data_IF_543092633219
#
_entry.id   IF_543092633219
#
_cell.length_a   1.000
_cell.length_b   1.000
_cell.length_c   1.000
_cell.angle_alpha   90.00
_cell.angle_beta   90.00
_cell.angle_gamma   90.00
#
_symmetry.space_group_name_H-M   'P 1'
#
loop_
_entity.id
_entity.type
_entity.pdbx_description
1 polymer ?
#
# COMPACT_ATOMS: atom_id res chain seq x y z
N UNK A 1 17.02 -10.85 -26.31
CA UNK A 1 16.83 -9.70 -25.58
C UNK A 1 16.45 -8.64 -26.94
N UNK A 2 15.43 -8.54 -27.12
CA UNK A 2 15.18 -6.94 -27.97
C UNK A 2 15.50 -5.81 -27.14
N UNK A 3 16.31 -4.97 -27.21
CA UNK A 3 16.08 -3.80 -26.18
C UNK A 3 15.06 -2.84 -26.74
N UNK A 4 13.83 -3.25 -25.86
CA UNK A 4 12.69 -1.88 -26.39
C UNK A 4 12.83 -0.94 -25.56
N UNK A 5 12.43 0.35 -27.05
CA UNK A 5 12.65 1.53 -26.22
C UNK A 5 11.38 1.96 -25.07
N UNK A 6 11.79 2.58 -24.57
CA UNK A 6 10.81 3.38 -23.60
C UNK A 6 10.35 4.63 -24.40
N UNK A 7 8.58 4.88 -24.61
CA UNK A 7 8.13 4.06 -23.72
C UNK A 7 7.48 2.64 -24.99
N UNK A 8 7.59 1.93 -24.36
CA UNK A 8 7.55 0.07 -24.42
C UNK A 8 6.11 0.39 -25.58
N UNK A 9 5.85 -0.15 -26.43
CA UNK A 9 5.32 -0.16 -27.99
C UNK A 9 4.15 -1.02 -27.48
N UNK A 10 3.08 -1.29 -25.56
CA UNK A 10 2.43 -2.36 -25.21
C UNK A 10 1.22 -2.49 -26.23
N UNK A 11 1.10 -1.11 -26.98
CA UNK A 11 -0.59 -1.82 -28.23
C UNK A 11 -0.18 -2.26 -28.96
N UNK A 12 1.08 -2.65 -29.20
CA UNK A 12 1.27 -3.47 -30.29
C UNK A 12 1.42 -5.20 -30.17
N UNK A 13 1.12 -5.13 -28.79
CA UNK A 13 1.62 -6.40 -28.45
C UNK A 13 -0.04 -7.47 -28.40
N UNK A 14 0.28 -8.67 -29.22
CA UNK A 14 -0.99 -9.46 -29.16
C UNK A 14 -1.76 -9.53 -28.19
N UNK A 15 -2.99 -9.28 -27.85
CA UNK A 15 -3.54 -9.60 -26.99
C UNK A 15 -5.63 -9.41 -27.29
N UNK A 16 -6.09 -9.68 -26.26
CA UNK A 16 -7.69 -8.75 -26.25
C UNK A 16 -8.36 -7.91 -26.25
N UNK A 17 -9.22 -7.15 -26.11
CA UNK A 17 -9.81 -5.47 -26.30
C UNK A 17 -9.88 -5.50 -24.82
N UNK A 18 -10.19 -6.20 -24.22
CA UNK A 18 -10.13 -6.39 -22.49
C UNK A 18 -8.39 -6.17 -22.04
N UNK A 19 -7.71 -7.27 -22.30
CA UNK A 19 -6.41 -6.81 -21.49
C UNK A 19 -5.93 -5.64 -22.34
N UNK A 20 -6.00 -5.09 -23.24
CA UNK A 20 -5.42 -3.59 -24.15
C UNK A 20 -6.09 -2.12 -23.17
N UNK A 21 -7.22 -2.57 -22.94
CA UNK A 21 -7.91 -1.34 -21.95
C UNK A 21 -7.30 -1.48 -20.39
N UNK A 22 -7.01 -2.92 -19.95
CA UNK A 22 -6.74 -3.15 -19.15
C UNK A 22 -5.16 -2.33 -18.55
N UNK A 23 -4.27 -2.70 -19.54
CA UNK A 23 -3.19 -1.90 -19.73
C UNK A 23 -2.78 -0.71 -19.65
N UNK A 24 -3.65 -0.36 -20.05
CA UNK A 24 -3.78 1.20 -20.50
C UNK A 24 -4.26 1.77 -19.55
N UNK A 25 -5.57 1.59 -18.30
CA UNK A 25 -5.37 1.85 -17.06
C UNK A 25 -4.40 1.77 -16.52
N UNK A 26 -3.85 0.86 -16.25
CA UNK A 26 -2.84 0.26 -15.70
C UNK A 26 -1.43 0.98 -15.65
N UNK A 27 -1.05 1.06 -17.08
CA UNK A 27 0.15 1.88 -17.13
C UNK A 27 0.15 3.34 -17.27
N UNK A 28 -1.34 4.33 -17.15
CA UNK A 28 -1.76 5.76 -17.07
C UNK A 28 -1.66 5.93 -15.34
N UNK A 29 -1.60 5.16 -14.83
CA UNK A 29 -1.53 5.29 -13.32
C UNK A 29 -0.55 5.08 -12.31
N UNK A 30 0.34 4.28 -13.02
CA UNK A 30 1.86 3.79 -12.58
C UNK A 30 2.22 5.02 -12.01
N UNK A 31 3.16 4.92 -10.94
CA UNK A 31 3.80 5.73 -10.37
C UNK A 31 5.49 6.17 -11.29
N UNK A 32 6.05 6.84 -10.67
CA UNK A 32 7.47 6.70 -10.85
C UNK A 32 8.26 5.55 -11.01
N UNK A 33 8.31 4.87 -9.62
CA UNK A 33 9.54 3.54 -9.25
C UNK A 33 8.23 2.58 -10.32
N UNK A 34 7.25 2.49 -10.20
CA UNK A 34 6.67 1.24 -10.85
C UNK A 34 6.88 1.76 -12.39
N UNK A 35 6.91 2.79 -12.88
CA UNK A 35 7.71 2.94 -14.50
C UNK A 35 8.85 2.42 -14.54
N UNK A 36 10.02 2.72 -13.76
CA UNK A 36 11.35 2.25 -13.29
C UNK A 36 11.69 0.90 -13.56
N UNK A 37 10.83 0.05 -12.43
CA UNK A 37 10.64 -1.47 -12.53
C UNK A 37 10.46 -1.67 -13.47
N UNK A 38 9.01 -1.56 -14.12
CA UNK A 38 8.51 -1.74 -15.61
C UNK A 38 9.89 -2.22 -16.45
N UNK A 39 10.55 -0.93 -16.81
CA UNK A 39 11.29 -1.00 -17.75
C UNK A 39 12.37 -1.91 -17.69
N UNK A 40 13.02 -2.29 -16.24
CA UNK A 40 14.30 -3.06 -15.96
C UNK A 40 13.44 -4.73 -16.43
N UNK A 41 12.31 -4.78 -15.84
CA UNK A 41 12.01 -5.77 -15.66
C UNK A 41 11.41 -6.50 -17.04
N UNK A 42 11.06 -5.42 -18.29
CA UNK A 42 10.87 -5.89 -19.32
C UNK A 42 12.30 -5.75 -20.30
N UNK A 43 13.08 -5.77 -19.64
CA UNK A 43 14.28 -6.05 -20.19
C UNK A 43 15.06 -7.46 -19.91
N UNK A 44 14.61 -7.63 -18.69
CA UNK A 44 15.10 -8.86 -17.85
C UNK A 44 14.13 -10.05 -18.43
N UNK A 45 12.86 -9.79 -18.37
CA UNK A 45 11.84 -10.95 -19.17
C UNK A 45 11.60 -10.61 -20.30
N UNK A 46 10.91 -12.08 -21.09
CA UNK A 46 10.30 -12.19 -22.47
C UNK A 46 9.21 -11.46 -21.98
N UNK A 47 9.09 -10.34 -22.96
CA UNK A 47 7.27 -9.89 -22.95
C UNK A 47 6.65 -9.89 -24.34
N UNK A 48 5.90 -11.23 -25.07
CA UNK A 48 5.61 -11.44 -26.45
C UNK A 48 4.05 -11.26 -26.90
N UNK A 49 2.99 -10.86 -25.37
CA UNK A 49 2.07 -11.05 -25.06
C UNK A 49 1.23 -9.84 -24.43
N UNK A 50 0.21 -9.11 -24.88
CA UNK A 50 -0.65 -9.04 -23.58
C UNK A 50 -0.37 -9.59 -22.37
N UNK A 51 -1.11 -10.36 -22.15
CA UNK A 51 -0.63 -10.92 -21.26
C UNK A 51 0.28 -11.33 -20.22
N UNK A 52 1.69 -11.40 -21.28
CA UNK A 52 2.35 -11.41 -20.15
C UNK A 52 2.98 -10.23 -19.34
N UNK A 53 2.85 -9.05 -20.08
CA UNK A 53 2.81 -7.69 -19.52
C UNK A 53 2.46 -7.60 -18.62
N UNK A 54 0.49 -8.29 -18.58
CA UNK A 54 -0.12 -8.13 -17.29
C UNK A 54 0.67 -8.91 -16.54
N UNK A 55 0.78 -9.98 -16.65
CA UNK A 55 1.49 -10.81 -15.06
C UNK A 55 3.04 -10.14 -14.86
N UNK A 56 3.78 -9.45 -15.89
CA UNK A 56 5.17 -8.83 -15.15
C UNK A 56 4.17 -7.19 -14.62
N UNK A 57 3.13 -6.53 -15.10
CA UNK A 57 2.85 -5.58 -13.76
C UNK A 57 2.04 -5.58 -12.85
N UNK A 58 1.89 -7.06 -12.89
CA UNK A 58 0.94 -7.97 -11.69
C UNK A 58 2.23 -8.16 -10.22
N UNK A 59 3.38 -7.65 -10.71
CA UNK A 59 4.61 -8.75 -9.81
C UNK A 59 5.53 -7.67 -9.68
N UNK A 60 5.39 -6.63 -10.00
CA UNK A 60 6.74 -5.45 -9.68
C UNK A 60 7.33 -5.25 -8.18
N UNK A 61 6.79 -6.21 -6.94
CA UNK A 61 7.02 -6.58 -5.76
C UNK A 61 8.27 -7.85 -6.15
N UNK A 62 8.47 -8.21 -7.40
CA UNK A 62 9.27 -9.27 -7.76
C UNK A 62 10.71 -8.48 -7.97
N UNK A 63 10.76 -7.66 -8.08
CA UNK A 63 11.91 -6.93 -8.64
C UNK A 63 12.32 -5.91 -7.95
N UNK A 64 13.43 -5.00 -7.22
CA UNK A 64 14.06 -4.11 -6.66
C UNK A 64 14.58 -3.14 -7.67
N UNK A 65 14.90 -1.54 -7.23
CA UNK A 65 15.15 -0.53 -8.21
C UNK A 65 16.14 0.24 -7.07
N UNK A 66 17.71 0.21 -7.06
CA UNK A 66 18.40 1.17 -7.10
C UNK A 66 18.01 2.39 -7.25
N UNK A 67 17.40 3.48 -6.89
CA UNK A 67 17.14 4.32 -7.31
C UNK A 67 17.75 5.14 -7.98
N UNK A 68 18.51 6.09 -8.44
CA UNK A 68 19.38 6.83 -9.20
C UNK A 68 20.94 6.01 -9.51
N UNK A 69 20.96 4.61 -9.53
CA UNK A 69 21.83 3.83 -10.09
C UNK A 69 22.27 3.59 -11.57
N UNK A 70 22.13 4.52 -12.12
CA UNK A 70 22.12 4.40 -13.92
C UNK A 70 23.43 4.07 -14.49
N UNK A 71 24.44 3.68 -13.79
CA UNK A 71 25.80 3.34 -14.03
C UNK A 71 26.46 3.04 -13.05
N UNK A 72 27.82 1.72 -13.50
CA UNK A 72 28.74 1.28 -12.54
C UNK A 72 28.56 1.67 -10.87
N UNK A 73 29.41 3.11 -11.30
CA UNK A 73 29.62 3.98 -9.94
C UNK A 73 28.67 4.58 -9.75
N UNK A 74 27.41 4.71 -10.07
CA UNK A 74 26.80 5.08 -9.36
C UNK A 74 26.00 4.06 -8.48
N UNK A 75 26.03 2.34 -9.14
CA UNK A 75 25.23 1.19 -8.36
C UNK A 75 26.51 1.40 -7.08
N UNK A 76 28.03 1.03 -6.91
CA UNK A 76 28.97 1.01 -6.05
C UNK A 76 28.61 2.19 -5.37
N UNK A 77 28.70 3.85 -5.36
CA UNK A 77 28.42 4.40 -4.70
C UNK A 77 26.57 4.13 -3.68
N UNK A 78 26.02 3.79 -4.53
CA UNK A 78 24.68 3.93 -3.80
C UNK A 78 24.72 2.29 -2.72
N UNK A 79 25.72 1.25 -3.06
CA UNK A 79 25.29 0.20 -2.13
C UNK A 79 26.25 0.56 -0.87
N UNK A 80 27.83 1.63 -1.23
CA UNK A 80 28.17 2.00 0.08
C UNK A 80 27.48 3.12 0.76
N UNK A 81 26.55 4.05 -0.33
CA UNK A 81 26.09 5.04 1.14
C UNK A 81 24.77 4.10 1.62
N UNK A 82 23.58 3.28 0.57
CA UNK A 82 22.87 3.03 1.64
C UNK A 82 22.77 1.67 2.11
N UNK A 83 23.19 0.66 1.68
CA UNK A 83 23.18 -0.94 2.64
C UNK A 83 24.74 -0.67 3.67
N UNK A 84 26.13 -0.23 3.03
CA UNK A 84 26.83 -0.27 4.06
C UNK A 84 26.96 0.64 4.68
N UNK A 85 26.17 2.03 4.81
CA UNK A 85 26.24 2.99 5.37
C UNK A 85 27.47 3.86 5.42
N UNK A 86 28.26 3.81 4.86
CA UNK A 86 29.90 4.65 4.25
C UNK A 86 29.55 5.50 4.49
N UNK A 87 30.08 6.67 5.64
CA UNK A 87 30.04 8.31 5.13
C UNK A 87 30.63 8.57 3.89
N UNK A 88 29.79 9.66 3.68
CA UNK A 88 29.95 10.31 2.00
C UNK A 88 31.39 10.69 1.60
N UNK A 89 32.10 11.15 2.72
CA UNK A 89 33.43 11.80 2.61
C UNK A 89 34.28 10.29 2.13
N UNK A 90 34.08 9.19 2.58
CA UNK A 90 34.77 8.03 2.34
C UNK A 90 34.70 6.93 1.02
N UNK A 91 33.38 7.29 0.43
CA UNK A 91 32.83 6.95 -0.49
C UNK A 91 33.67 7.74 -1.66
N UNK A 92 34.43 8.62 -1.57
CA UNK A 92 35.03 9.32 -2.82
C UNK A 92 36.49 8.28 -2.82
N UNK A 93 36.75 7.61 -1.30
CA UNK A 93 37.66 6.98 -1.38
C UNK A 93 38.01 4.97 -2.19
N UNK A 94 36.42 4.54 -2.54
CA UNK A 94 36.05 3.72 -2.68
C UNK A 94 36.43 3.76 -4.71
N UNK A 95 36.98 1.86 -5.06
CA UNK A 95 36.63 2.06 -6.27
C UNK A 95 35.11 1.60 -6.76
N UNK A 96 34.17 2.43 -6.52
CA UNK A 96 32.71 2.12 -6.57
C UNK A 96 32.33 1.78 -8.16
N UNK A 97 33.09 1.84 -9.68
CA UNK A 97 33.05 1.44 -10.88
C UNK A 97 33.08 0.58 -10.53
N UNK A 98 34.18 -0.60 -9.92
CA UNK A 98 34.54 -1.41 -10.20
C UNK A 98 33.62 -2.47 -8.93
N UNK A 99 32.87 -2.26 -7.79
CA UNK A 99 31.91 -2.87 -7.03
C UNK A 99 30.92 -2.46 -7.81
N UNK A 100 29.83 -1.53 -8.25
CA UNK A 100 28.98 -1.85 -8.78
C UNK A 100 29.05 -2.81 -10.52
N UNK A 101 30.15 -2.89 -10.64
CA UNK A 101 30.17 -3.71 -12.03
C UNK A 101 30.33 -4.92 -11.54
N UNK A 102 30.89 -5.52 -10.26
CA UNK A 102 30.78 -6.52 -9.33
C UNK A 102 29.85 -7.18 -8.91
N UNK A 103 28.66 -6.07 -8.65
CA UNK A 103 27.30 -6.13 -7.97
C UNK A 103 26.43 -6.53 -9.07
N UNK A 104 26.49 -5.09 -10.44
CA UNK A 104 25.44 -6.15 -11.43
C UNK A 104 26.04 -7.72 -12.19
N UNK A 105 27.11 -8.21 -12.29
CA UNK A 105 27.81 -9.03 -12.83
C UNK A 105 27.23 -10.52 -11.59
N UNK A 106 27.24 -10.37 -10.51
CA UNK A 106 26.47 -11.05 -9.68
C UNK A 106 25.23 -10.95 -9.48
N UNK A 107 24.58 -10.04 -9.55
CA UNK A 107 23.11 -10.24 -9.62
C UNK A 107 22.42 -10.46 -11.04
N UNK A 108 22.88 -10.26 -12.08
CA UNK A 108 22.51 -10.63 -13.37
C UNK A 108 21.06 -8.98 -13.65
N UNK A 109 21.02 -7.93 -13.04
CA UNK A 109 20.60 -6.95 -13.57
C UNK A 109 20.54 -5.92 -14.03
N UNK A 110 19.78 -5.01 -14.61
CA UNK A 110 19.75 -4.02 -15.74
C UNK A 110 20.01 -2.26 -15.50
N UNK A 111 20.36 -1.27 -15.67
CA UNK A 111 20.54 0.16 -15.68
C UNK A 111 19.56 0.22 -16.89
N UNK A 112 17.90 1.23 -16.04
CA UNK A 112 17.08 2.31 -16.99
C UNK A 112 17.24 3.27 -16.74
N UNK A 113 16.51 4.18 -17.07
CA UNK A 113 15.93 5.83 -17.01
C UNK A 113 16.12 6.32 -15.97
N UNK A 114 15.82 5.22 -14.45
CA UNK A 114 15.68 5.69 -13.57
C UNK A 114 16.77 5.53 -12.36
N UNK A 115 17.23 3.85 -12.52
CA UNK A 115 18.43 3.25 -12.15
C UNK A 115 18.96 1.94 -12.44
N UNK A 116 19.07 1.29 -11.21
CA UNK A 116 19.55 -0.27 -11.85
C UNK A 116 18.22 -1.20 -10.80
N UNK A 117 17.58 -1.92 -12.10
CA UNK A 117 17.06 -2.81 -11.40
C UNK A 117 16.76 -4.15 -11.65
N UNK A 118 16.92 -5.19 -10.80
CA UNK A 118 17.16 -6.78 -10.58
C UNK A 118 16.42 -7.52 -10.53
N UNK A 119 15.54 -8.97 -10.86
CA UNK A 119 15.05 -9.62 -10.01
C UNK A 119 15.34 -10.17 -8.76
N UNK A 120 14.37 -9.87 -7.76
CA UNK A 120 14.40 -10.76 -6.46
C UNK A 120 13.99 -12.14 -5.98
N UNK A 121 12.76 -11.92 -6.92
CA UNK A 121 12.00 -13.25 -6.90
C UNK A 121 11.54 -14.00 -8.26
N UNK A 122 11.43 -15.12 -8.12
CA UNK A 122 10.78 -15.73 -9.63
C UNK A 122 9.24 -14.95 -9.58
N UNK A 123 9.21 -15.08 -10.71
CA UNK A 123 7.66 -14.91 -11.17
C UNK A 123 6.70 -15.75 -11.04
N UNK A 124 5.10 -15.77 -11.33
CA UNK A 124 4.20 -17.05 -11.29
C UNK A 124 3.35 -16.53 -12.14
N UNK A 125 2.63 -17.32 -12.67
CA UNK A 125 1.58 -16.64 -13.70
C UNK A 125 0.44 -16.67 -12.75
N UNK A 126 0.17 -15.03 -12.66
CA UNK A 126 -1.30 -14.71 -12.28
C UNK A 126 -1.77 -14.58 -12.88
N UNK A 127 -2.07 -14.45 -14.41
CA UNK A 127 -2.97 -14.06 -15.57
C UNK A 127 -3.13 -15.04 -16.61
N UNK A 128 -3.66 -15.52 -16.94
CA UNK A 128 -4.03 -16.24 -18.26
C UNK A 128 -4.44 -15.70 -19.37
N UNK A 129 -4.48 -15.41 -20.70
CA UNK A 129 -4.66 -15.25 -21.82
C UNK A 129 -6.06 -15.37 -21.92
N UNK A 130 -7.37 -14.44 -22.06
CA UNK A 130 -8.76 -14.46 -22.10
C UNK A 130 -9.42 -15.08 -20.61
N UNK A 131 -8.36 -14.91 -19.41
CA UNK A 131 -9.13 -15.19 -17.87
C UNK A 131 -10.02 -13.32 -17.50
N UNK A 132 -10.33 -13.84 -16.52
CA UNK A 132 -11.30 -12.55 -16.03
C UNK A 132 -9.85 -11.85 -15.33
N UNK A 133 -10.07 -10.44 -15.72
CA UNK A 133 -9.19 -9.15 -14.92
C UNK A 133 -9.54 -9.02 -13.83
N UNK A 134 -10.35 -9.25 -13.10
CA UNK A 134 -11.49 -8.87 -11.99
C UNK A 134 -10.77 -9.27 -10.97
N UNK A 135 -9.59 -10.18 -10.51
CA UNK A 135 -8.77 -10.62 -9.45
C UNK A 135 -7.62 -10.00 -9.37
N UNK A 136 -7.11 -9.45 -10.62
CA UNK A 136 -5.95 -8.73 -10.86
C UNK A 136 -6.13 -7.65 -9.72
N UNK A 137 -4.94 -7.20 -8.46
CA UNK A 137 -5.20 -6.44 -7.87
C UNK A 137 -3.83 -5.30 -7.96
N UNK A 138 -2.52 -5.50 -8.99
CA UNK A 138 -1.88 -4.90 -8.42
C UNK A 138 -2.00 -3.51 -9.31
N UNK A 139 -1.83 -2.25 -8.54
CA UNK A 139 -1.95 -1.06 -8.70
C UNK A 139 -3.32 -0.88 -7.80
N UNK A 140 -3.59 -1.63 -7.04
CA UNK A 140 -4.28 -0.84 -5.50
C UNK A 140 -3.47 -0.39 -5.43
N UNK A 141 -3.91 0.38 -4.36
CA UNK A 141 -2.95 1.78 -3.45
C UNK A 141 -4.03 2.11 -2.82
N UNK A 142 -3.65 2.59 -1.35
CA UNK A 142 -4.57 3.41 -0.01
C UNK A 142 -4.39 4.81 -0.54
N UNK A 143 -3.31 5.95 -1.24
CA UNK A 143 -3.44 6.87 -1.88
C UNK A 143 -2.71 6.80 -3.16
N UNK A 144 -3.29 7.52 -4.16
CA UNK A 144 -2.49 8.07 -5.18
C UNK A 144 -2.78 9.45 -4.95
N UNK A 145 -1.80 10.23 -6.13
CA UNK A 145 -1.54 11.56 -6.22
C UNK A 145 -0.84 11.82 -6.83
N UNK A 146 -1.83 12.60 -8.11
CA UNK A 146 -0.90 12.75 -9.34
C UNK A 146 -0.24 14.58 -9.05
N UNK A 147 0.73 14.73 -8.61
CA UNK A 147 1.98 15.64 -8.86
C UNK A 147 2.45 16.20 -9.71
N UNK A 148 2.29 17.51 -10.17
CA UNK A 148 3.22 18.31 -10.59
C UNK A 148 4.12 19.31 -10.05
N UNK A 149 4.61 19.78 -10.99
CA UNK A 149 6.06 21.24 -10.66
C UNK A 149 6.08 21.77 -11.96
N UNK A 150 7.22 22.91 -11.37
CA UNK A 150 7.46 23.96 -12.91
C UNK A 150 8.49 22.91 -13.82
N UNK A 151 9.33 22.16 -13.49
CA UNK A 151 9.75 20.89 -14.23
C UNK A 151 9.22 20.00 -14.99
N UNK A 152 8.29 19.40 -14.17
CA UNK A 152 7.01 18.70 -14.82
C UNK A 152 5.79 18.73 -14.90
N UNK A 153 5.24 19.79 -15.52
CA UNK A 153 3.36 20.19 -15.66
C UNK A 153 3.06 19.09 -16.01
N UNK A 154 3.06 18.21 -16.65
CA UNK A 154 1.96 17.34 -17.18
C UNK A 154 1.84 16.34 -15.91
N UNK A 155 2.56 16.06 -14.78
CA UNK A 155 2.18 15.82 -13.16
C UNK A 155 2.98 14.08 -13.54
N UNK A 156 3.52 13.80 -12.13
CA UNK A 156 4.36 12.26 -12.31
C UNK A 156 3.03 11.73 -10.81
N UNK A 157 2.53 10.26 -10.91
CA UNK A 157 2.03 9.82 -10.01
C UNK A 157 2.75 9.44 -9.03
N UNK A 158 2.34 9.92 -7.35
CA UNK A 158 3.11 9.32 -6.37
C UNK A 158 2.12 7.90 -5.97
N UNK A 159 2.80 6.73 -5.39
CA UNK A 159 1.73 6.07 -4.33
C UNK A 159 1.77 5.71 -3.12
N UNK A 160 1.21 5.60 -2.71
CA UNK A 160 1.21 5.34 -0.66
C UNK A 160 0.75 4.33 -0.29
N UNK A 161 1.60 3.57 0.76
CA UNK A 161 2.85 4.10 1.37
C UNK A 161 4.19 3.74 0.54
N UNK A 162 5.00 4.48 0.71
CA UNK A 162 6.38 5.03 0.50
C UNK A 162 7.25 3.64 0.22
N UNK A 163 7.13 2.94 1.11
CA UNK A 163 7.56 1.55 1.65
C UNK A 163 9.32 1.32 1.54
N UNK A 164 9.61 2.74 2.09
CA UNK A 164 10.71 3.11 2.29
C UNK A 164 11.60 1.97 3.31
N UNK A 165 12.18 1.43 2.66
CA UNK A 165 13.13 -0.10 3.39
C UNK A 165 13.95 0.33 4.78
N UNK A 166 13.72 -0.29 6.22
CA UNK A 166 14.61 0.11 7.24
C UNK A 166 16.50 0.50 6.76
N UNK A 167 16.27 0.00 5.73
CA UNK A 167 18.11 0.72 5.16
C UNK A 167 18.29 1.79 4.69
N UNK A 168 16.43 2.80 4.98
CA UNK A 168 17.05 4.21 4.09
C UNK A 168 17.16 4.00 2.74
N UNK A 169 16.84 3.16 2.00
CA UNK A 169 17.12 3.18 0.46
C UNK A 169 16.08 3.72 0.06
N UNK A 170 16.10 5.25 -0.89
CA UNK A 170 15.34 5.81 -1.25
C UNK A 170 13.80 4.94 -2.16
N UNK A 171 12.86 5.70 -1.66
CA UNK A 171 11.88 4.38 -2.29
C UNK A 171 10.74 5.32 -3.40
N UNK A 172 8.78 5.28 -3.06
CA UNK A 172 8.50 6.04 -3.97
C UNK A 172 8.26 7.79 -3.92
N UNK A 173 8.13 7.94 -2.94
CA UNK A 173 8.72 9.52 -2.45
C UNK A 173 9.84 9.88 -3.00
N UNK A 174 10.67 9.17 -3.14
CA UNK A 174 12.29 9.83 -3.75
C UNK A 174 12.06 9.75 -4.95
N UNK A 175 11.26 8.41 -5.93
CA UNK A 175 11.12 8.90 -7.25
C UNK A 175 10.90 10.03 -7.32
N UNK A 176 9.38 9.95 -6.91
CA UNK A 176 8.40 11.35 -7.43
C UNK A 176 9.03 12.59 -7.38
N UNK A 177 9.45 12.64 -5.91
CA UNK A 177 10.34 13.93 -5.83
C UNK A 177 11.73 14.25 -7.30
N UNK A 178 12.34 13.26 -7.52
CA UNK A 178 13.27 13.42 -8.40
C UNK A 178 12.60 13.51 -9.67
N UNK A 179 11.42 12.93 -9.91
CA UNK A 179 10.94 13.11 -11.10
C UNK A 179 10.42 14.60 -11.37
N UNK A 180 9.67 15.39 -9.95
CA UNK A 180 9.09 16.64 -9.73
C UNK A 180 10.80 17.83 -10.06
N UNK A 181 11.80 17.32 -9.61
CA UNK A 181 12.90 18.40 -9.50
C UNK A 181 12.85 18.93 -8.46
N UNK A 182 12.20 18.50 -7.66
CA UNK A 182 11.63 19.21 -6.00
C UNK A 182 12.50 18.87 -5.19
N UNK A 183 12.75 19.16 -3.47
CA UNK A 183 13.85 18.96 -2.52
C UNK A 183 13.10 18.40 -1.63
N UNK A 184 11.49 19.10 -1.24
CA UNK A 184 10.36 19.33 -0.79
C UNK A 184 9.38 19.28 -1.68
N UNK A 185 7.95 19.42 -0.60
CA UNK A 185 6.85 19.25 -1.71
C UNK A 185 6.29 20.87 -1.67
N UNK A 186 6.98 21.57 -1.43
CA UNK A 186 6.29 22.88 -1.19
C UNK A 186 6.47 23.48 -2.97
N UNK A 187 7.74 23.08 -3.77
CA UNK A 187 7.55 22.75 -5.66
C UNK A 187 6.57 21.94 -5.82
N UNK A 188 5.59 21.44 -5.58
CA UNK A 188 5.01 20.52 -5.90
C UNK A 188 3.17 20.92 -5.96
N UNK A 189 2.24 20.70 -7.25
CA UNK A 189 1.27 21.13 -6.94
C UNK A 189 0.34 19.51 -7.02
N UNK A 190 -0.42 19.01 -6.53
CA UNK A 190 -2.08 18.44 -6.61
C UNK A 190 -2.22 18.44 -7.77
N UNK A 191 -2.74 17.50 -8.54
CA UNK A 191 -3.74 17.59 -10.32
C UNK A 191 -4.46 17.19 -9.93
N UNK A 192 -4.54 15.39 -9.28
CA UNK A 192 -5.39 14.30 -8.68
C UNK A 192 -5.30 13.60 -7.83
N UNK A 193 -6.44 13.11 -7.02
CA UNK A 193 -5.96 12.79 -5.75
C UNK A 193 -6.96 11.59 -5.96
N UNK A 194 -6.74 9.96 -5.44
CA UNK A 194 -7.63 9.28 -5.38
C UNK A 194 -7.25 8.50 -3.92
N UNK A 195 -8.27 8.04 -3.24
CA UNK A 195 -8.45 6.97 -1.77
C UNK A 195 -9.38 5.74 -2.10
N UNK A 196 -8.28 4.99 -1.52
CA UNK A 196 -9.11 3.41 -1.24
C UNK A 196 -10.31 3.58 -0.32
N UNK A 197 -10.67 4.15 0.61
CA UNK A 197 -11.76 4.41 1.42
C UNK A 197 -12.35 5.22 0.84
N UNK A 198 -13.56 4.46 1.46
CA UNK A 198 -15.21 5.16 0.60
C UNK A 198 -15.86 6.20 0.97
N UNK A 199 -15.30 6.72 2.28
CA UNK A 199 -15.84 8.02 2.95
C UNK A 199 -15.32 8.87 3.01
N UNK A 200 -13.78 9.02 2.34
CA UNK A 200 -12.74 9.84 2.73
C UNK A 200 -12.83 9.99 0.81
N UNK A 201 -13.84 11.57 0.77
CA UNK A 201 -13.61 11.98 -0.39
C UNK A 201 -13.14 13.58 -0.36
N UNK A 202 -12.53 13.58 -1.67
CA UNK A 202 -11.42 15.49 -1.67
C UNK A 202 -10.42 15.25 -0.42
N UNK A 203 -9.96 14.13 0.26
CA UNK A 203 -8.69 14.28 1.03
C UNK A 203 -8.10 15.74 1.64
N UNK A 204 -7.09 16.05 0.20
CA UNK A 204 -6.33 17.24 0.03
C UNK A 204 -7.05 18.59 0.84
N UNK A 205 -8.61 18.50 0.31
CA UNK A 205 -8.90 20.16 0.74
C UNK A 205 -8.74 20.11 2.96
N UNK A 206 -8.74 18.96 2.93
CA UNK A 206 -8.76 18.90 4.67
C UNK A 206 -7.70 19.05 5.19
N UNK A 207 -6.23 18.98 4.53
CA UNK A 207 -5.23 19.35 5.07
C UNK A 207 -4.47 20.60 4.39
N UNK A 208 -3.16 21.70 5.60
CA UNK A 208 -3.35 23.07 5.00
C UNK A 208 -1.86 22.59 3.81
N UNK A 209 -1.49 21.11 4.09
CA UNK A 209 -0.38 21.53 3.06
C UNK A 209 -0.20 19.87 2.64
N UNK A 210 0.62 19.75 0.98
CA UNK A 210 0.82 18.46 0.92
C UNK A 210 1.48 17.72 1.40
N UNK A 211 2.47 18.24 2.34
CA UNK A 211 3.08 17.07 3.27
C UNK A 211 2.55 16.80 4.10
N UNK A 212 1.57 17.45 4.93
CA UNK A 212 0.04 16.75 5.76
C UNK A 212 -0.82 15.73 5.02
N UNK A 213 -0.58 15.87 4.21
CA UNK A 213 -1.68 14.78 2.84
C UNK A 213 -0.48 13.76 2.87
N UNK A 214 0.14 14.06 2.59
CA UNK A 214 1.31 12.79 1.90
C UNK A 214 1.26 11.99 3.11
N UNK A 215 1.82 12.70 4.29
CA UNK A 215 2.16 11.84 6.08
C UNK A 215 0.93 11.20 6.52
N UNK A 216 -0.24 11.71 6.32
CA UNK A 216 -1.57 11.13 6.86
C UNK A 216 -1.69 9.56 5.60
N UNK A 217 -1.73 9.67 4.55
CA UNK A 217 -1.75 9.16 3.47
C UNK A 217 -1.10 7.89 3.23
N UNK A 218 0.33 7.96 3.89
CA UNK A 218 1.70 7.06 4.26
C UNK A 218 1.08 6.34 4.91
N UNK A 219 1.38 7.08 6.57
CA UNK A 219 0.93 6.37 7.57
C UNK A 219 -0.41 5.37 7.56
N UNK A 220 -1.17 5.95 7.23
CA UNK A 220 -2.75 5.09 7.12
C UNK A 220 -2.48 4.03 6.16
N UNK A 221 -1.40 4.32 4.95
CA UNK A 221 -1.18 3.17 4.18
C UNK A 221 -0.39 1.78 4.84
N UNK A 222 0.21 1.90 5.41
CA UNK A 222 1.46 0.96 6.37
C UNK A 222 0.31 0.15 7.37
N UNK A 223 -0.56 1.22 7.96
CA UNK A 223 -1.86 0.62 8.99
C UNK A 223 -2.73 -0.48 7.80
N UNK A 224 -3.13 -0.22 6.75
CA UNK A 224 -3.70 -0.84 5.77
C UNK A 224 -3.20 -2.46 5.59
N UNK A 225 -1.72 -2.14 4.98
CA UNK A 225 -1.06 -3.29 4.71
C UNK A 225 -0.56 -4.18 5.67
N UNK A 226 -0.57 -3.82 7.13
CA UNK A 226 -0.16 -4.81 8.18
C UNK A 226 -1.30 -5.17 8.58
N UNK A 227 -2.40 -5.30 7.97
CA UNK A 227 -3.80 -5.70 8.38
C UNK A 227 -3.87 -5.87 10.00
N UNK A 228 -3.79 -5.01 10.79
CA UNK A 228 -3.90 -5.22 12.50
C UNK A 228 -3.09 -6.10 13.00
N UNK A 229 -1.70 -6.44 12.42
CA UNK A 229 -0.95 -7.54 12.61
C UNK A 229 -1.26 -9.05 12.86
N UNK A 230 -2.24 -9.07 11.50
CA UNK A 230 -3.01 -10.36 11.50
C UNK A 230 -4.40 -10.37 12.73
N UNK A 231 -4.58 -9.45 12.89
CA UNK A 231 -5.86 -9.42 13.66
C UNK A 231 -7.06 -9.95 12.70
N UNK A 232 -8.41 -10.85 13.17
CA UNK A 232 -9.20 -11.36 12.61
C UNK A 232 -10.34 -10.37 12.27
N UNK A 233 -10.49 -10.48 10.93
CA UNK A 233 -11.27 -9.39 10.22
C UNK A 233 -11.23 -8.28 11.02
N UNK A 234 -9.72 -7.59 10.36
CA UNK A 234 -9.27 -5.79 10.25
C UNK A 234 -10.09 -5.33 9.40
N UNK A 235 -10.24 -5.72 8.16
CA UNK A 235 -10.61 -4.67 7.16
C UNK A 235 -11.86 -3.83 8.14
N UNK A 236 -12.73 -5.81 7.64
CA UNK A 236 -14.18 -5.30 8.52
C UNK A 236 -14.25 -4.47 9.19
N UNK A 237 -14.04 -4.40 10.71
CA UNK A 237 -13.72 -4.61 11.94
C UNK A 237 -12.83 -2.77 11.68
N UNK A 238 -12.57 -2.37 10.84
CA UNK A 238 -11.76 -1.13 10.56
C UNK A 238 -12.94 -0.35 9.93
N UNK A 239 -13.32 -0.85 9.25
CA UNK A 239 -14.50 -0.16 8.47
C UNK A 239 -15.82 0.19 8.91
N UNK A 240 -16.23 -0.63 9.69
CA UNK A 240 -17.14 -0.76 10.55
C UNK A 240 -16.76 0.26 11.86
N UNK A 241 -15.82 0.93 12.41
CA UNK A 241 -15.51 1.05 13.17
C UNK A 241 -15.62 3.02 12.41
N UNK A 242 -15.29 2.59 10.84
CA UNK A 242 -14.84 3.92 10.54
C UNK A 242 -16.53 5.28 10.18
N UNK A 243 -17.44 3.92 9.47
CA UNK A 243 -18.65 4.18 9.50
C UNK A 243 -19.59 4.31 10.71
N UNK A 244 -19.18 3.90 12.01
CA UNK A 244 -19.86 4.21 13.57
C UNK A 244 -19.55 5.73 13.54
N UNK A 245 -17.91 5.40 13.65
CA UNK A 245 -17.75 7.35 13.51
C UNK A 245 -18.21 8.39 12.88
N UNK A 246 -18.80 7.79 11.37
CA UNK A 246 -18.44 8.84 10.50
C UNK A 246 -17.57 9.42 10.17
N UNK A 247 -16.18 8.59 9.89
CA UNK A 247 -15.13 9.20 9.48
C UNK A 247 -14.70 9.52 8.09
N UNK A 248 -14.12 10.49 8.03
CA UNK A 248 -14.07 11.48 6.93
C UNK A 248 -12.81 11.84 6.23
N UNK A 249 -11.64 11.53 7.53
CA UNK A 249 -10.32 12.46 7.12
C UNK A 249 -9.70 11.00 7.50
N UNK A 250 -8.17 11.37 7.10
CA UNK A 250 -7.10 10.37 7.34
C UNK A 250 -6.65 9.88 8.36
N UNK A 251 -6.28 11.39 9.19
CA UNK A 251 -6.04 11.57 9.88
C UNK A 251 -6.98 10.89 11.60
N UNK A 252 -8.05 10.72 11.42
CA UNK A 252 -9.22 10.72 12.13
C UNK A 252 -9.37 9.05 11.59
N UNK A 253 -8.78 8.75 10.81
CA UNK A 253 -8.92 6.95 10.29
C UNK A 253 -7.80 6.23 10.87
N UNK A 254 -6.77 6.81 10.75
CA UNK A 254 -5.41 6.43 11.78
C UNK A 254 -5.85 6.26 13.34
N UNK A 255 -5.93 7.12 13.71
CA UNK A 255 -6.80 7.33 15.16
C UNK A 255 -7.31 6.23 15.71
N UNK A 256 -8.76 5.68 14.48
CA UNK A 256 -9.67 4.54 14.63
C UNK A 256 -8.75 3.49 14.90
N UNK A 257 -8.03 3.61 13.72
CA UNK A 257 -6.87 2.10 12.98
C UNK A 257 -6.28 1.68 14.42
N UNK A 258 -5.60 2.36 15.61
CA UNK A 258 -5.00 2.84 16.93
C UNK A 258 -5.63 2.04 17.89
N UNK A 259 -7.23 2.59 18.07
CA UNK A 259 -8.12 2.54 19.00
C UNK A 259 -9.16 1.45 18.31
N UNK A 260 -9.46 0.67 17.71
CA UNK A 260 -9.81 -1.23 17.95
C UNK A 260 -10.34 -1.20 18.98
N UNK A 261 -9.63 -1.16 19.67
CA UNK A 261 -9.84 -1.71 21.01
C UNK A 261 -11.10 -0.92 21.71
N UNK A 262 -11.54 -0.01 21.69
CA UNK A 262 -12.52 1.02 22.29
C UNK A 262 -13.67 0.78 21.64
N UNK A 263 -13.78 -0.55 20.73
CA UNK A 263 -15.21 -0.72 19.99
C UNK A 263 -15.40 -2.59 20.97
N UNK A 264 -16.54 -2.86 20.93
CA UNK A 264 -17.15 -4.50 20.48
C UNK A 264 -17.42 -4.48 19.48
N UNK A 265 -16.82 -5.63 18.68
CA UNK A 265 -17.51 -5.74 17.26
C UNK A 265 -17.53 -7.07 17.21
N UNK A 266 -18.88 -7.51 16.32
CA UNK A 266 -18.83 -8.87 15.55
C UNK A 266 -19.31 -8.53 14.17
N UNK A 267 -18.23 -9.42 13.38
CA UNK A 267 -18.52 -9.44 11.54
C UNK A 267 -19.92 -9.36 10.96
N UNK A 268 -20.04 -9.14 9.98
CA UNK A 268 -21.32 -9.75 9.00
C UNK A 268 -21.73 -11.33 8.94
N UNK A 269 -22.32 -11.79 8.99
CA UNK A 269 -23.05 -12.91 9.10
C UNK A 269 -22.29 -14.26 8.62
N UNK A 270 -21.95 -14.15 7.80
CA UNK A 270 -21.26 -15.31 6.43
C UNK A 270 -19.72 -15.13 7.90
N UNK A 271 -19.46 -14.90 8.85
CA UNK A 271 -18.14 -14.79 9.37
C UNK A 271 -18.37 -15.52 10.97
N UNK A 272 -19.82 -15.36 10.83
CA UNK A 272 -20.50 -16.03 12.60
C UNK A 272 -19.91 -17.05 13.19
N UNK A 273 -19.93 -18.40 12.20
CA UNK A 273 -19.39 -19.35 12.57
C UNK A 273 -17.86 -19.46 13.39
N UNK A 274 -17.35 -19.00 12.37
CA UNK A 274 -15.84 -19.41 12.58
C UNK A 274 -15.67 -18.30 13.81
N UNK A 275 -16.09 -16.65 13.63
CA UNK A 275 -15.55 -15.63 14.57
C UNK A 275 -16.12 -16.21 15.77
N UNK A 276 -17.55 -16.60 16.09
CA UNK A 276 -18.54 -17.26 16.96
C UNK A 276 -17.40 -18.50 17.99
N UNK A 277 -16.60 -19.29 17.17
CA UNK A 277 -16.32 -20.49 17.42
C UNK A 277 -14.64 -19.49 18.57
N UNK A 278 -14.32 -18.68 17.56
CA UNK A 278 -12.96 -18.08 18.65
C UNK A 278 -13.80 -17.43 19.99
N UNK A 279 -14.46 -16.53 20.20
CA UNK A 279 -15.00 -15.28 21.12
C UNK A 279 -15.58 -16.42 21.79
N UNK A 280 -16.17 -17.22 21.43
CA UNK A 280 -16.80 -19.17 22.50
C UNK A 280 -15.63 -19.37 23.19
N UNK A 281 -14.78 -19.67 22.60
CA UNK A 281 -13.18 -19.96 23.21
C UNK A 281 -12.51 -19.33 24.15
N UNK A 282 -12.79 -17.91 23.71
CA UNK A 282 -11.48 -17.14 24.30
C UNK A 282 -12.40 -16.63 25.42
N UNK A 283 -13.60 -16.63 25.47
CA UNK A 283 -14.48 -16.34 27.01
C UNK A 283 -14.60 -17.38 27.86
N UNK A 284 -14.58 -18.95 27.25
CA UNK A 284 -13.79 -19.57 28.23
C UNK A 284 -15.75 -20.45 27.96
N UNK A 285 -16.44 -20.14 27.67
CA UNK A 285 -18.01 -20.79 27.82
C UNK A 285 -17.81 -22.14 26.88
N UNK A 286 -16.93 -22.23 25.28
CA UNK A 286 -16.32 -23.51 25.33
C UNK A 286 -15.19 -23.91 25.27
N UNK A 287 -14.90 -25.38 25.92
CA UNK A 287 -13.87 -25.91 25.38
C UNK A 287 -14.05 -26.36 24.36
N UNK A 288 -12.51 -25.97 23.79
CA UNK A 288 -12.45 -26.91 22.42
C UNK A 288 -12.05 -28.28 21.93
N UNK A 289 -11.66 -28.62 23.33
CA UNK A 289 -11.64 -30.55 23.40
C UNK A 289 -12.42 -31.10 24.20
N UNK A 290 -13.63 -30.36 24.21
CA UNK A 290 -15.19 -31.22 24.62
C UNK A 290 -15.85 -31.84 23.67
N UNK A 291 -16.43 -32.59 23.72
CA UNK A 291 -17.44 -33.12 22.70
C UNK A 291 -18.33 -32.53 22.58
N UNK A 292 -18.68 -31.44 23.92
CA UNK A 292 -19.69 -30.22 23.17
C UNK A 292 -19.27 -29.28 22.37
N UNK A 293 -18.25 -28.91 22.25
CA UNK A 293 -17.59 -28.23 21.02
C UNK A 293 -18.02 -28.25 19.44
N UNK A 294 -18.28 -29.76 19.41
CA UNK A 294 -18.74 -29.61 18.06
C UNK A 294 -20.46 -29.29 17.79
N UNK A 295 -21.17 -29.29 18.90
CA UNK A 295 -22.64 -28.92 18.74
C UNK A 295 -23.05 -27.65 19.38
N UNK A 296 -22.36 -26.56 19.42
CA UNK A 296 -21.94 -25.61 20.43
C UNK A 296 -22.54 -24.67 19.09
N UNK A 297 -23.82 -23.94 19.00
CA UNK A 297 -24.12 -22.96 18.05
C UNK A 297 -23.61 -21.74 18.12
N UNK A 298 -22.26 -21.38 17.04
CA UNK A 298 -21.64 -20.34 17.53
C UNK A 298 -22.46 -19.07 16.24
N UNK A 299 -23.17 -19.54 15.71
CA UNK A 299 -23.47 -18.64 14.82
C UNK A 299 -24.36 -18.12 16.18
N UNK A 300 -25.51 -18.59 16.54
CA UNK A 300 -26.69 -18.27 17.70
C UNK A 300 -26.08 -17.68 18.72
N UNK A 301 -24.66 -17.93 19.45
CA UNK A 301 -23.92 -17.19 20.56
C UNK A 301 -23.26 -16.20 19.88
N UNK A 302 -23.32 -15.44 18.70
CA UNK A 302 -22.73 -14.43 18.17
C UNK A 302 -23.96 -13.71 17.98
N UNK A 303 -25.32 -14.05 17.46
CA UNK A 303 -26.15 -12.94 17.27
C UNK A 303 -26.68 -12.85 19.10
N UNK A 304 -26.65 -13.57 19.91
CA UNK A 304 -27.00 -13.09 21.45
C UNK A 304 -25.92 -12.24 22.33
N UNK A 305 -24.79 -12.43 21.35
CA UNK A 305 -23.58 -11.50 22.08
C UNK A 305 -23.84 -9.98 21.30
N UNK A 306 -24.36 -9.67 19.89
CA UNK A 306 -24.83 -8.73 19.46
C UNK A 306 -25.77 -8.08 19.93
N UNK A 307 -27.23 -8.75 20.74
CA UNK A 307 -28.25 -8.35 21.29
C UNK A 307 -27.51 -7.94 22.86
N UNK A 308 -26.75 -8.83 23.28
CA UNK A 308 -26.29 -8.29 24.80
C UNK A 308 -25.57 -6.79 25.18
N UNK A 309 -24.83 -6.86 23.62
CA UNK A 309 -24.11 -5.71 24.01
C UNK A 309 -24.47 -4.68 23.37
N UNK A 310 -25.69 -4.36 22.90
CA UNK A 310 -26.68 -3.18 21.67
C UNK A 310 -25.78 -3.02 20.56
N UNK A 311 -25.37 -4.24 19.89
CA UNK A 311 -24.47 -3.77 18.53
C UNK A 311 -24.97 -2.93 17.41
N UNK A 312 -24.81 -2.08 16.93
CA UNK A 312 -25.30 -1.15 15.90
C UNK A 312 -25.50 -2.39 14.49
N UNK A 313 -25.90 -1.76 13.67
CA UNK A 313 -25.75 -3.26 12.02
C UNK A 313 -25.41 -1.70 11.54
N UNK A 314 -23.74 -1.84 11.08
CA UNK A 314 -22.97 -0.97 9.93
C UNK A 314 -23.54 -2.45 8.56
N UNK A 315 -22.29 -1.64 7.35
CA UNK A 315 -22.12 -1.89 6.16
C UNK A 315 -21.49 -3.69 6.39
N UNK A 316 -20.44 -3.92 7.18
CA UNK A 316 -19.35 -5.19 7.40
C UNK A 316 -19.18 -5.59 8.35
N UNK A 317 -20.79 -5.29 9.76
CA UNK A 317 -21.27 -5.75 10.96
C UNK A 317 -21.61 -5.04 11.82
N UNK A 318 -21.59 -5.36 13.03
CA UNK A 318 -22.15 -4.60 14.09
C UNK A 318 -21.27 -4.43 14.75
N UNK A 319 -21.51 -3.43 15.48
CA UNK A 319 -20.52 -2.41 16.67
C UNK A 319 -20.91 -1.60 17.38
N UNK A 320 -20.44 -1.69 18.61
CA UNK A 320 -20.85 -0.18 19.54
C UNK A 320 -19.38 0.16 20.05
N UNK A 321 -19.30 1.10 20.56
CA UNK A 321 -17.91 2.07 21.70
C UNK A 321 -18.34 0.73 23.25
N UNK A 322 -17.14 0.25 23.51
CA UNK A 322 -17.21 -0.53 25.04
C UNK A 322 -17.13 0.90 26.04
N UNK A 323 -17.13 1.63 25.65
CA UNK A 323 -16.80 2.80 27.20
C UNK A 323 -14.92 3.15 27.19
N UNK A 324 -13.84 2.34 26.82
CA UNK A 324 -12.49 2.72 26.77
C UNK A 324 -12.41 3.73 26.18
N UNK A 325 -11.70 4.79 26.76
CA UNK A 325 -11.05 5.81 26.23
C UNK A 325 -10.26 5.98 24.92
N UNK A 326 -10.78 6.73 24.02
CA UNK A 326 -10.44 6.69 22.61
C UNK A 326 -9.34 8.05 22.40
N UNK A 327 -7.72 7.70 22.27
CA UNK A 327 -6.73 8.29 22.04
C UNK A 327 -6.86 9.09 20.63
N UNK A 328 -6.25 10.57 20.60
CA UNK A 328 -6.55 11.18 19.40
C UNK A 328 -4.58 11.57 19.79
N UNK A 329 -4.45 10.83 18.40
CA UNK A 329 -2.89 11.10 18.40
C UNK A 329 -2.82 11.69 17.30
N UNK A 330 -3.52 11.50 15.74
CA UNK A 330 -3.47 12.51 15.10
C UNK A 330 -4.68 13.43 14.45
N UNK A 331 -5.44 13.03 14.93
CA UNK A 331 -6.74 14.12 14.74
C UNK A 331 -6.96 15.23 15.66
N UNK A 332 -7.49 16.13 15.45
CA UNK A 332 -8.36 16.98 16.53
C UNK A 332 -9.64 16.45 17.08
N UNK A 333 -9.79 16.09 18.59
CA UNK A 333 -10.78 15.83 18.85
C UNK A 333 -11.87 16.59 18.24
N UNK A 334 -13.52 15.94 18.07
CA UNK A 334 -14.37 16.71 17.53
C UNK A 334 -15.06 17.59 18.87
N UNK A 335 -15.87 18.59 18.64
CA UNK A 335 -15.85 19.62 19.57
C UNK A 335 -17.15 19.14 20.45
N UNK A 336 -18.09 17.82 20.44
CA UNK A 336 -18.44 17.34 21.03
C UNK A 336 -18.26 16.80 22.22
N UNK A 337 -16.64 15.92 22.02
CA UNK A 337 -15.71 14.80 22.42
C UNK A 337 -14.83 15.79 23.53
N UNK A 338 -14.57 16.98 23.40
CA UNK A 338 -13.95 17.77 24.29
C UNK A 338 -14.58 18.54 26.01
N UNK A 339 -15.99 18.90 24.93
CA UNK A 339 -16.83 18.78 26.37
C UNK A 339 -16.82 17.25 26.97
N UNK A 340 -16.71 15.90 27.10
CA UNK A 340 -16.61 14.86 27.71
C UNK A 340 -15.30 15.13 28.75
N UNK A 341 -14.28 15.60 28.25
CA UNK A 341 -12.79 15.73 29.07
C UNK A 341 -13.36 16.41 30.18
N UNK A 342 -13.39 17.58 30.17
CA UNK A 342 -13.54 18.53 31.42
C UNK A 342 -14.68 18.11 32.25
N UNK A 343 -15.43 17.48 31.76
CA UNK A 343 -15.97 16.87 33.53
C UNK A 343 -15.95 15.69 33.62
N UNK A 344 -14.42 15.13 34.11
CA UNK A 344 -13.87 14.27 34.61
C UNK A 344 -12.85 15.05 35.98
#
# INVERSE_FOLDING_TARGET
>A
MKAYPYPYPWKELPGTAEETQYLGWRLSEMSVRERYLLEGASQLQSVDTAADLINLTEQLDSFSLCLGATDDAALGAYAARYREKIPEKRISLLDTARWGRDLRERHGGVFTSGGFVEQTSPLQQRYTAGDSLSRLTAGEAVMRLKLASAHCPDGVWLILPDHEPVTGEPDELAAARRALGVTGWDGAVLLEEKCCLWNITNPASQYATLEQLIDAGNNLGYVLEEQGQGMPCFDEYFRTAMELEGCTRLDEALDISQNLNCYDFIPSEEHWEKFGRRIAERSGIVDPDSAAAMYFDYAGYCKSEIERLGLKRCADGYIARNGRAFLHEFSEPAPQEQNLSLNL
#
